data_IF_729784164113
#
_entry.id   IF_729784164113
#
_cell.length_a   1.000
_cell.length_b   1.000
_cell.length_c   1.000
_cell.angle_alpha   90.00
_cell.angle_beta   90.00
_cell.angle_gamma   90.00
#
_symmetry.space_group_name_H-M   'P 1'
#
loop_
_entity.id
_entity.type
_entity.pdbx_description
1 polymer ?
#
# COMPACT_ATOMS: atom_id res chain seq x y z
N UNK A 1 -30.67 9.13 11.82
CA UNK A 1 -32.13 9.00 11.10
C UNK A 1 -32.00 7.93 9.71
N UNK A 2 -30.70 7.27 9.20
CA UNK A 2 -31.13 6.51 8.18
C UNK A 2 -31.68 5.13 8.68
N UNK A 3 -30.88 4.60 10.00
CA UNK A 3 -31.67 3.37 10.11
C UNK A 3 -31.31 3.11 11.37
N UNK A 4 -33.16 4.16 11.78
CA UNK A 4 -33.70 3.97 12.84
C UNK A 4 -32.92 5.23 14.44
N UNK A 5 -33.61 5.48 15.02
CA UNK A 5 -33.38 6.03 16.40
C UNK A 5 -32.73 5.33 17.48
N UNK A 6 -32.77 5.29 18.08
CA UNK A 6 -32.31 4.55 19.97
C UNK A 6 -31.27 3.60 19.38
N UNK A 7 -30.58 3.30 19.26
CA UNK A 7 -29.08 2.21 18.48
C UNK A 7 -28.19 2.62 19.25
N UNK A 8 -27.71 1.92 19.88
CA UNK A 8 -26.35 1.68 20.57
C UNK A 8 -25.44 1.92 19.25
N UNK A 9 -24.68 2.68 18.67
CA UNK A 9 -23.79 3.68 18.28
C UNK A 9 -22.08 3.13 18.35
N UNK A 10 -21.10 2.95 17.49
CA UNK A 10 -19.58 2.89 17.60
C UNK A 10 -19.47 3.39 16.57
N UNK A 11 -18.14 4.79 16.75
CA UNK A 11 -17.36 4.86 15.54
C UNK A 11 -16.00 4.64 15.19
N UNK A 12 -15.83 4.22 13.89
CA UNK A 12 -14.83 3.70 13.69
C UNK A 12 -13.90 4.51 12.67
N UNK A 13 -12.99 4.34 12.53
CA UNK A 13 -12.01 5.30 11.93
C UNK A 13 -10.82 4.36 11.60
N UNK A 14 -10.56 3.80 9.84
CA UNK A 14 -9.36 3.60 9.61
C UNK A 14 -8.91 4.49 8.39
N UNK A 15 -7.51 4.55 8.43
CA UNK A 15 -6.78 5.45 7.58
C UNK A 15 -6.50 4.64 6.22
N UNK A 16 -6.05 5.28 5.20
CA UNK A 16 -5.17 5.33 3.86
C UNK A 16 -3.67 4.76 4.62
N UNK A 17 -2.87 4.28 3.64
CA UNK A 17 -1.68 4.18 3.46
C UNK A 17 -0.80 4.88 2.81
N UNK A 18 0.57 4.62 2.89
CA UNK A 18 1.87 5.12 2.07
C UNK A 18 2.67 3.96 2.25
N UNK A 19 3.55 3.37 0.80
CA UNK A 19 4.56 2.92 1.28
C UNK A 19 6.05 3.96 1.62
N UNK A 20 6.37 3.80 2.82
CA UNK A 20 7.55 5.01 2.68
C UNK A 20 8.97 4.49 2.21
N UNK A 21 9.18 3.44 1.90
CA UNK A 21 10.46 2.12 2.15
C UNK A 21 10.12 1.07 1.18
N UNK A 22 10.93 0.52 0.40
CA UNK A 22 10.64 -1.27 0.16
C UNK A 22 10.37 -1.10 -1.30
N UNK A 23 10.58 -0.23 -2.00
CA UNK A 23 9.74 0.03 -3.71
C UNK A 23 9.73 -1.59 -4.10
N UNK A 24 8.73 -2.31 -4.79
CA UNK A 24 8.31 -3.55 -5.00
C UNK A 24 9.16 -4.59 -4.49
N UNK A 25 9.12 -4.89 -3.02
CA UNK A 25 10.17 -6.19 -2.37
C UNK A 25 8.83 -6.92 -1.91
N UNK A 26 7.59 -6.97 -1.55
CA UNK A 26 6.95 -7.61 -0.65
C UNK A 26 6.79 -8.58 -2.00
N UNK A 27 6.23 -8.33 -2.98
CA UNK A 27 6.04 -9.71 -4.22
C UNK A 27 7.22 -10.71 -3.93
N UNK A 28 8.47 -10.42 -3.44
CA UNK A 28 9.65 -11.66 -3.41
C UNK A 28 9.78 -12.04 -2.28
N UNK A 29 9.14 -11.88 -0.76
CA UNK A 29 9.06 -11.68 0.40
C UNK A 29 9.96 -10.85 0.90
N UNK A 30 10.57 -9.49 0.16
CA UNK A 30 11.26 -8.57 0.87
C UNK A 30 10.62 -8.19 2.25
N UNK A 31 11.18 -6.86 2.70
CA UNK A 31 10.78 -6.08 3.43
C UNK A 31 10.67 -4.35 3.08
N UNK A 32 9.35 -4.26 3.45
CA UNK A 32 8.98 -3.00 3.54
C UNK A 32 8.55 -1.89 5.11
N UNK A 33 8.43 -0.44 4.69
CA UNK A 33 8.18 0.35 5.58
C UNK A 33 6.89 1.14 5.47
N UNK A 34 6.17 1.16 5.80
CA UNK A 34 4.63 1.17 5.82
C UNK A 34 4.47 2.30 6.83
N UNK A 35 3.37 3.61 6.27
CA UNK A 35 2.78 4.16 7.35
C UNK A 35 1.05 4.40 7.06
N UNK A 36 0.72 4.75 7.97
CA UNK A 36 -0.82 5.51 7.68
C UNK A 36 -0.71 6.64 7.69
N UNK A 37 -1.46 7.49 6.76
CA UNK A 37 -1.99 8.93 6.17
C UNK A 37 -2.95 9.35 7.12
N UNK A 38 -2.93 10.62 7.06
CA UNK A 38 -4.09 11.35 7.98
C UNK A 38 -5.61 11.68 7.09
N UNK A 39 -5.43 10.39 5.96
CA UNK A 39 -6.94 10.37 5.30
C UNK A 39 -7.34 9.03 5.66
N UNK A 40 -8.72 9.17 5.90
CA UNK A 40 -9.61 8.27 6.60
C UNK A 40 -10.77 7.49 6.07
N UNK A 41 -11.39 6.79 6.08
CA UNK A 41 -12.70 5.87 6.34
C UNK A 41 -13.91 5.87 7.72
N UNK A 42 -14.49 7.02 7.92
CA UNK A 42 -14.88 7.25 9.20
C UNK A 42 -16.00 6.47 8.79
N UNK A 43 -16.47 5.43 9.81
CA UNK A 43 -17.72 4.62 9.82
C UNK A 43 -18.82 4.91 10.93
N UNK A 44 -19.92 5.28 11.23
CA UNK A 44 -21.04 5.39 12.38
C UNK A 44 -21.61 4.01 12.17
N UNK A 45 -21.84 3.11 12.88
CA UNK A 45 -22.03 1.88 13.13
C UNK A 45 -22.95 1.51 14.03
N UNK A 46 -23.96 0.45 13.89
CA UNK A 46 -24.61 0.11 14.87
C UNK A 46 -25.38 -1.42 14.51
N UNK A 47 -25.16 -2.80 15.37
CA UNK A 47 -24.82 -3.57 15.07
C UNK A 47 -26.61 -4.06 14.61
N UNK A 48 -26.70 -5.25 14.00
CA UNK A 48 -28.08 -5.97 13.68
C UNK A 48 -28.33 -7.49 14.40
N UNK A 49 -29.72 -7.63 14.93
CA UNK A 49 -29.90 -9.14 15.69
C UNK A 49 -29.84 -10.45 14.29
N UNK A 50 -29.71 -9.91 12.72
CA UNK A 50 -30.04 -10.89 11.70
C UNK A 50 -28.18 -11.06 10.98
N UNK A 51 -28.30 -11.64 9.88
CA UNK A 51 -27.30 -11.19 8.88
C UNK A 51 -26.73 -10.67 8.17
N UNK A 52 -27.70 -9.06 7.98
CA UNK A 52 -27.66 -8.21 7.26
C UNK A 52 -26.75 -7.24 7.18
N UNK A 53 -25.46 -7.19 6.47
CA UNK A 53 -24.84 -5.94 6.29
C UNK A 53 -25.00 -4.78 5.18
N UNK A 54 -25.35 -3.69 6.28
CA UNK A 54 -26.00 -2.51 5.21
C UNK A 54 -24.65 -1.48 5.31
N UNK A 55 -24.18 -0.86 4.39
CA UNK A 55 -23.26 -0.11 4.22
C UNK A 55 -23.85 1.34 3.44
N UNK A 56 -24.13 2.47 3.73
CA UNK A 56 -24.22 3.39 2.94
C UNK A 56 -22.95 4.51 3.25
N UNK A 57 -22.35 4.50 2.16
CA UNK A 57 -20.86 5.22 1.59
C UNK A 57 -21.75 6.69 1.17
N UNK A 58 -20.66 7.56 1.81
CA UNK A 58 -21.00 8.62 0.97
C UNK A 58 -20.70 8.76 -0.81
N UNK A 59 -21.68 9.58 -1.39
CA UNK A 59 -22.31 9.99 -3.01
C UNK A 59 -22.18 8.00 -3.55
N UNK A 60 -22.01 7.42 -2.94
CA UNK A 60 -22.15 5.90 -3.37
C UNK A 60 -23.92 5.31 -3.32
N UNK A 61 -23.71 4.29 -3.81
CA UNK A 61 -25.14 3.42 -3.95
C UNK A 61 -24.95 2.75 -2.21
N UNK A 62 -25.65 2.22 -1.93
CA UNK A 62 -25.88 1.49 -0.31
C UNK A 62 -25.43 -0.12 -1.36
N UNK A 63 -24.89 -0.77 -0.11
CA UNK A 63 -24.34 -2.10 -0.83
C UNK A 63 -24.82 -2.78 0.82
N UNK A 64 -25.72 -3.83 0.15
CA UNK A 64 -27.05 -4.71 1.29
C UNK A 64 -26.58 -5.93 0.58
N UNK A 65 -26.08 -7.01 1.84
CA UNK A 65 -25.33 -8.26 1.88
C UNK A 65 -25.61 -8.72 2.75
N UNK A 66 -26.28 -9.86 2.17
CA UNK A 66 -26.93 -10.92 3.55
C UNK A 66 -25.72 -11.64 3.49
N UNK A 67 -24.22 -11.97 4.62
CA UNK A 67 -23.28 -12.99 4.70
C UNK A 67 -23.46 -14.66 4.75
N UNK A 68 -24.55 -14.89 5.29
CA UNK A 68 -25.13 -16.04 5.31
C UNK A 68 -25.70 -16.49 4.25
N UNK A 69 -25.87 -15.73 2.77
CA UNK A 69 -25.93 -16.27 1.56
C UNK A 69 -25.15 -16.17 0.71
N UNK A 70 -24.15 -14.99 1.10
CA UNK A 70 -22.87 -14.48 -0.21
C UNK A 70 -21.98 -15.10 0.27
N UNK A 71 -21.50 -16.63 0.59
CA UNK A 71 -20.52 -17.30 1.24
C UNK A 71 -19.59 -18.12 0.59
N UNK A 72 -19.52 -17.80 -1.39
CA UNK A 72 -18.35 -18.24 -1.92
C UNK A 72 -18.15 -16.99 -3.02
N UNK A 73 -17.00 -16.79 -3.63
CA UNK A 73 -16.75 -16.00 -4.18
C UNK A 73 -17.98 -15.99 -5.91
N UNK A 74 -18.14 -15.08 -6.17
CA UNK A 74 -18.57 -14.68 -7.88
C UNK A 74 -18.03 -14.58 -8.65
N UNK A 75 -17.84 -14.66 -9.55
CA UNK A 75 -17.20 -14.03 -10.89
C UNK A 75 -17.49 -12.56 -11.04
N UNK A 76 -19.38 -12.45 -11.33
CA UNK A 76 -19.61 -11.83 -12.02
C UNK A 76 -19.90 -10.22 -10.79
N UNK A 77 -19.46 -10.58 -9.59
CA UNK A 77 -19.51 -9.84 -8.49
C UNK A 77 -18.17 -9.03 -8.20
N UNK A 78 -17.03 -9.22 -8.98
CA UNK A 78 -15.59 -9.20 -9.07
C UNK A 78 -15.70 -7.41 -9.28
N UNK A 79 -14.49 -7.15 -8.46
CA UNK A 79 -14.65 -5.22 -8.52
C UNK A 79 -15.52 -4.80 -7.88
N UNK A 80 -16.95 -5.38 -7.01
CA UNK A 80 -17.43 -4.38 -6.45
C UNK A 80 -17.45 -4.77 -5.09
N UNK A 81 -18.07 -3.60 -4.29
CA UNK A 81 -17.62 -3.68 -2.76
C UNK A 81 -18.39 -4.53 -1.99
N UNK A 82 -19.37 -4.99 -2.12
CA UNK A 82 -20.53 -6.04 -1.60
C UNK A 82 -19.64 -7.61 -1.54
N UNK A 83 -18.88 -7.37 -2.83
CA UNK A 83 -17.92 -9.01 -2.10
C UNK A 83 -16.87 -8.67 -1.32
N UNK A 84 -16.11 -7.39 -0.78
CA UNK A 84 -15.49 -7.51 -0.06
C UNK A 84 -16.10 -7.71 1.33
N UNK A 85 -17.37 -7.01 1.52
CA UNK A 85 -18.04 -7.34 2.81
C UNK A 85 -18.35 -8.98 3.11
N UNK A 86 -18.50 -9.62 1.90
CA UNK A 86 -18.46 -11.08 1.97
C UNK A 86 -17.42 -11.83 2.23
N UNK A 87 -16.23 -11.45 1.13
CA UNK A 87 -15.20 -12.20 1.68
C UNK A 87 -14.41 -11.35 2.72
N UNK A 88 -14.88 -10.69 3.54
CA UNK A 88 -14.23 -10.82 4.96
C UNK A 88 -15.05 -11.46 5.98
N UNK A 89 -16.55 -11.60 5.82
CA UNK A 89 -17.46 -12.28 6.83
C UNK A 89 -16.91 -14.28 6.71
N UNK A 90 -16.41 -14.42 5.29
CA UNK A 90 -16.04 -15.53 5.30
C UNK A 90 -14.61 -15.87 5.61
N UNK A 91 -13.63 -15.07 5.39
CA UNK A 91 -12.54 -14.97 6.08
C UNK A 91 -12.82 -15.39 7.64
N UNK A 92 -13.34 -14.06 8.58
CA UNK A 92 -13.85 -14.56 9.73
C UNK A 92 -13.97 -15.84 9.85
N UNK A 93 -15.01 -16.56 9.49
CA UNK A 93 -15.93 -17.81 9.82
C UNK A 93 -14.68 -19.08 9.36
N UNK A 94 -13.76 -18.87 8.54
CA UNK A 94 -12.88 -19.70 7.93
C UNK A 94 -11.86 -20.01 9.45
N UNK A 95 -11.58 -18.94 9.97
CA UNK A 95 -10.85 -18.91 11.20
C UNK A 95 -11.94 -19.47 12.63
N UNK A 96 -12.66 -19.17 12.24
CA UNK A 96 -13.50 -19.71 13.47
C UNK A 96 -14.04 -18.72 14.11
N UNK A 97 -14.17 -17.50 13.72
CA UNK A 97 -14.45 -16.36 14.40
C UNK A 97 -15.85 -15.80 14.30
N UNK A 98 -16.06 -15.40 15.19
CA UNK A 98 -18.01 -14.77 14.86
C UNK A 98 -17.87 -13.74 14.05
N UNK A 99 -19.02 -14.00 13.43
CA UNK A 99 -19.75 -12.79 12.25
C UNK A 99 -21.57 -12.26 13.04
N UNK A 100 -21.56 -10.76 12.22
CA UNK A 100 -23.27 -10.98 12.35
C UNK A 100 -23.51 -9.54 11.60
N UNK A 101 -24.78 -9.22 11.34
CA UNK A 101 -25.33 -8.09 10.02
C UNK A 101 -24.71 -6.73 10.96
N UNK A 102 -24.78 -5.70 10.58
CA UNK A 102 -24.62 -4.36 11.30
C UNK A 102 -25.07 -3.20 9.89
N UNK A 103 -25.19 -2.34 10.46
CA UNK A 103 -25.72 -0.92 9.99
C UNK A 103 -24.67 0.01 9.65
N UNK A 104 -24.22 0.67 8.92
CA UNK A 104 -22.76 1.68 9.35
C UNK A 104 -23.78 2.88 8.15
N UNK A 105 -23.28 3.77 8.10
CA UNK A 105 -22.78 4.95 7.10
C UNK A 105 -21.39 5.67 7.38
N UNK A 106 -20.86 5.32 6.06
CA UNK A 106 -19.53 6.16 6.15
C UNK A 106 -19.27 7.40 5.27
N UNK A 107 -17.88 7.65 5.81
CA UNK A 107 -17.29 9.06 4.89
C UNK A 107 -16.06 9.19 4.74
N UNK A 108 -15.46 9.01 3.78
CA UNK A 108 -14.26 9.09 3.37
C UNK A 108 -13.29 9.67 2.57
N UNK A 109 -12.31 10.12 2.88
CA UNK A 109 -11.64 10.92 2.51
C UNK A 109 -10.09 10.41 1.57
N UNK A 110 -9.81 9.12 1.76
CA UNK A 110 -9.26 7.91 1.22
C UNK A 110 -9.86 7.72 -0.29
N UNK A 111 -9.28 8.73 -1.48
CA UNK A 111 -10.04 8.63 -2.55
C UNK A 111 -9.84 7.53 -3.54
N UNK A 112 -10.54 6.86 -4.17
CA UNK A 112 -10.40 6.12 -4.83
C UNK A 112 -9.76 6.02 -6.23
N UNK A 113 -8.22 5.39 -6.35
CA UNK A 113 -7.33 5.70 -7.44
C UNK A 113 -6.35 6.44 -6.71
N UNK A 114 -6.42 7.29 -5.96
CA UNK A 114 -5.49 8.33 -5.40
C UNK A 114 -3.58 7.61 -5.06
N UNK A 115 -3.64 6.32 -5.13
CA UNK A 115 -2.55 5.21 -5.25
C UNK A 115 -2.54 5.13 -3.39
N UNK A 116 -3.39 5.65 -2.24
CA UNK A 116 -3.46 5.14 -0.66
C UNK A 116 -4.06 4.41 -0.26
N UNK A 117 -4.31 3.34 -1.01
CA UNK A 117 -5.45 2.38 -1.02
C UNK A 117 -6.18 1.78 -0.09
N UNK A 118 -7.42 2.41 -0.87
CA UNK A 118 -8.80 2.93 -0.88
C UNK A 118 -9.62 1.46 -0.39
N UNK A 119 -9.57 0.72 -1.21
CA UNK A 119 -9.90 -0.80 -0.97
C UNK A 119 -9.55 -1.56 0.29
N UNK A 120 -7.91 -1.52 0.48
CA UNK A 120 -7.91 -1.70 2.08
C UNK A 120 -8.34 -1.48 3.27
N UNK A 121 -8.10 0.13 3.24
CA UNK A 121 -9.28 0.58 4.06
C UNK A 121 -10.24 0.59 4.57
N UNK A 122 -11.13 -0.05 3.43
CA UNK A 122 -12.44 -0.61 3.32
C UNK A 122 -12.43 -1.91 4.01
N UNK A 123 -11.86 -2.77 3.39
CA UNK A 123 -11.73 -4.04 3.83
C UNK A 123 -11.20 -3.64 5.05
N UNK A 124 -10.23 -3.16 6.22
CA UNK A 124 -9.86 -3.32 7.37
C UNK A 124 -11.32 -2.54 8.10
N UNK A 125 -11.72 -1.45 7.68
CA UNK A 125 -12.71 -0.92 8.08
C UNK A 125 -13.60 -2.38 8.93
N UNK A 126 -14.14 -2.38 7.60
CA UNK A 126 -15.34 -4.05 7.77
C UNK A 126 -15.00 -5.08 8.62
N UNK A 127 -13.32 -5.40 8.88
CA UNK A 127 -13.04 -6.34 9.24
C UNK A 127 -12.97 -5.86 11.26
N UNK A 128 -12.22 -4.62 11.25
CA UNK A 128 -12.62 -3.82 12.57
C UNK A 128 -13.85 -3.98 13.54
N UNK A 129 -14.88 -3.57 12.15
CA UNK A 129 -16.14 -3.64 12.85
C UNK A 129 -16.23 -4.86 13.20
N UNK A 130 -16.50 -6.34 12.46
CA UNK A 130 -16.98 -7.42 12.80
C UNK A 130 -16.05 -8.03 14.07
N UNK A 131 -15.03 -7.35 14.32
CA UNK A 131 -14.14 -7.87 15.00
C UNK A 131 -14.58 -7.26 16.61
N UNK A 132 -14.50 -5.96 16.35
CA UNK A 132 -15.62 -5.52 17.67
C UNK A 132 -17.13 -5.62 17.83
N UNK A 133 -17.61 -5.51 17.18
CA UNK A 133 -19.16 -6.03 17.60
C UNK A 133 -19.43 -7.60 18.18
N UNK A 134 -18.86 -8.67 17.12
CA UNK A 134 -18.60 -9.54 17.65
C UNK A 134 -17.56 -10.83 18.19
N UNK A 135 -16.50 -10.01 18.23
CA UNK A 135 -14.99 -10.86 18.62
C UNK A 135 -14.31 -10.17 19.43
N UNK A 136 -15.51 -8.97 20.57
CA UNK A 136 -14.99 -8.24 21.94
C UNK A 136 -13.54 -7.44 21.25
N UNK A 137 -13.67 -6.98 20.14
CA UNK A 137 -12.35 -6.40 20.01
C UNK A 137 -10.70 -7.15 19.85
N UNK A 138 -10.69 -8.51 20.11
CA UNK A 138 -9.44 -9.32 20.45
C UNK A 138 -9.09 -10.04 18.93
N UNK A 139 -9.66 -9.67 18.07
CA UNK A 139 -9.13 -10.13 16.29
C UNK A 139 -7.65 -9.07 16.12
N UNK A 140 -6.57 -9.33 16.25
CA UNK A 140 -5.44 -8.68 16.39
C UNK A 140 -5.58 -8.24 14.45
N UNK A 141 -4.75 -6.99 14.34
CA UNK A 141 -4.96 -6.23 13.14
C UNK A 141 -3.95 -6.87 12.04
N UNK A 142 -3.03 -7.96 12.22
CA UNK A 142 -2.15 -8.87 11.37
C UNK A 142 -3.22 -9.43 10.53
N UNK A 143 -4.10 -10.08 11.89
CA UNK A 143 -5.13 -11.28 11.35
C UNK A 143 -6.18 -10.29 10.79
N UNK A 144 -6.70 -9.39 11.12
CA UNK A 144 -7.71 -8.37 10.05
C UNK A 144 -7.03 -8.36 8.63
N UNK A 145 -5.51 -7.72 8.63
CA UNK A 145 -5.17 -7.29 7.34
C UNK A 145 -5.20 -8.84 6.29
N UNK A 146 -4.60 -10.32 7.43
CA UNK A 146 -4.63 -11.29 6.27
C UNK A 146 -6.15 -11.87 5.71
N UNK A 147 -7.19 -11.23 6.39
CA UNK A 147 -8.82 -11.44 6.07
C UNK A 147 -9.06 -10.58 5.20
N UNK A 148 -8.99 -9.34 5.26
CA UNK A 148 -8.50 -8.31 4.23
C UNK A 148 -8.23 -8.86 2.91
N UNK A 149 -6.76 -9.03 2.97
CA UNK A 149 -6.27 -9.46 1.69
C UNK A 149 -6.86 -11.13 1.26
N UNK A 150 -7.30 -11.83 1.88
CA UNK A 150 -8.47 -12.95 1.53
C UNK A 150 -9.85 -12.36 0.62
N UNK A 151 -10.30 -11.42 1.29
CA UNK A 151 -11.20 -11.01 0.78
C UNK A 151 -10.99 -10.21 -0.98
N UNK A 152 -9.71 -9.69 -0.88
CA UNK A 152 -9.28 -8.85 -2.17
C UNK A 152 -9.12 -9.68 -3.03
N UNK A 153 -8.34 -10.45 -2.45
CA UNK A 153 -7.71 -12.11 -3.91
C UNK A 153 -9.17 -12.88 -4.16
N UNK A 154 -9.76 -13.51 -2.91
CA UNK A 154 -10.24 -14.46 -3.63
C UNK A 154 -12.10 -13.62 -3.97
N UNK A 155 -12.48 -13.14 -3.24
CA UNK A 155 -14.00 -12.57 -3.98
C UNK A 155 -14.17 -11.17 -4.52
N UNK A 156 -13.31 -10.38 -4.66
CA UNK A 156 -12.87 -9.38 -5.81
C UNK A 156 -12.26 -9.55 -6.88
N UNK A 157 -11.49 -10.24 -6.36
CA UNK A 157 -10.92 -10.72 -7.62
C UNK A 157 -9.87 -10.19 -8.22
N UNK A 158 -9.04 -9.81 -7.35
CA UNK A 158 -8.00 -8.40 -7.46
C UNK A 158 -7.19 -9.15 -6.45
N UNK A 159 -6.08 -9.78 -7.28
CA UNK A 159 -4.41 -10.37 -6.43
C UNK A 159 -3.59 -8.83 -6.07
N UNK A 160 -3.21 -9.14 -4.78
CA UNK A 160 -2.67 -8.23 -4.23
C UNK A 160 -2.20 -8.70 -3.68
N UNK A 161 -0.80 -7.77 -2.95
CA UNK A 161 0.43 -8.11 -1.22
C UNK A 161 -0.20 -7.99 -0.37
N UNK A 162 -0.03 -8.19 1.03
CA UNK A 162 -0.35 -8.45 1.89
C UNK A 162 -0.32 -6.18 2.95
N UNK A 163 0.88 -5.74 2.05
CA UNK A 163 1.90 -4.72 2.71
C UNK A 163 0.49 -3.56 2.99
N UNK A 164 -0.27 -3.27 1.70
CA UNK A 164 -1.74 -2.42 2.13
C UNK A 164 -2.63 -2.60 3.37
N UNK A 165 -2.61 -4.02 3.66
CA UNK A 165 -3.96 -3.82 4.70
C UNK A 165 -2.84 -4.07 6.30
N UNK A 166 -1.93 -4.62 6.22
CA UNK A 166 -1.12 -4.53 7.13
C UNK A 166 -1.08 -2.86 7.67
N UNK A 167 -0.68 -1.97 6.71
CA UNK A 167 -0.22 -0.57 7.43
C UNK A 167 -1.42 -0.08 7.38
N UNK A 168 -2.68 -0.10 7.10
CA UNK A 168 -4.07 0.28 7.08
C UNK A 168 -4.63 -0.08 8.67
N UNK A 169 -4.26 -1.23 8.91
CA UNK A 169 -5.30 -2.08 10.19
C UNK A 169 -4.20 -2.01 11.05
N UNK A 170 -2.96 -2.10 11.02
CA UNK A 170 -1.97 -1.05 12.41
C UNK A 170 -2.30 0.07 12.66
N UNK A 171 -2.22 1.34 11.73
CA UNK A 171 -2.26 2.76 12.20
C UNK A 171 -0.33 3.28 12.39
N UNK A 172 -0.34 4.11 12.06
CA UNK A 172 1.15 4.41 12.18
C UNK A 172 1.99 4.16 11.54
N UNK A 173 3.36 4.10 11.72
CA UNK A 173 4.70 3.29 11.28
C UNK A 173 4.58 2.17 11.45
N UNK A 174 4.87 0.93 10.72
CA UNK A 174 5.08 -0.09 10.55
C UNK A 174 6.16 -0.59 9.41
N UNK A 175 7.34 -1.76 10.38
CA UNK A 175 8.00 -2.04 9.57
C UNK A 175 7.39 -3.69 9.40
N UNK A 176 7.24 -4.52 7.82
CA UNK A 176 7.11 -5.32 7.96
C UNK A 176 8.42 -6.47 7.00
N UNK A 177 8.46 -7.66 7.77
CA UNK A 177 9.37 -8.55 7.06
C UNK A 177 8.50 -10.21 6.63
N UNK A 178 8.49 -9.38 4.64
CA UNK A 178 7.72 -10.68 4.40
C UNK A 178 8.39 -12.29 3.87
N UNK A 179 9.37 -12.36 4.78
CA UNK A 179 10.23 -13.48 4.78
C UNK A 179 9.56 -15.18 4.48
N UNK A 180 8.33 -14.85 5.53
CA UNK A 180 7.26 -15.75 5.92
C UNK A 180 6.05 -14.79 5.17
N UNK A 181 5.29 -15.25 4.07
CA UNK A 181 4.11 -14.35 3.74
C UNK A 181 2.65 -14.80 4.63
N UNK A 182 2.90 -16.05 5.20
CA UNK A 182 1.80 -16.65 5.75
C UNK A 182 1.75 -15.92 7.64
N UNK A 183 3.24 -15.35 7.72
CA UNK A 183 3.39 -15.33 8.95
C UNK A 183 4.39 -13.87 9.17
N UNK A 184 3.78 -12.69 8.50
CA UNK A 184 4.67 -11.83 8.76
C UNK A 184 5.17 -11.10 9.87
N UNK A 185 6.55 -10.56 9.58
CA UNK A 185 6.96 -10.02 11.01
C UNK A 185 5.92 -8.34 11.10
N UNK A 186 5.88 -8.30 11.55
CA UNK A 186 5.02 -6.41 12.02
C UNK A 186 5.80 -6.16 13.18
N UNK A 187 6.46 -4.35 13.11
CA UNK A 187 6.68 -3.94 14.09
C UNK A 187 6.46 -2.81 14.09
N UNK A 188 5.67 -2.01 14.73
CA UNK A 188 5.41 -0.70 15.16
C UNK A 188 6.37 0.42 15.19
N UNK A 189 6.44 0.98 14.94
CA UNK A 189 7.75 2.47 15.11
C UNK A 189 7.26 3.14 15.34
N UNK A 190 7.63 4.20 16.66
CA UNK A 190 7.42 5.35 17.37
C UNK A 190 8.19 5.98 16.08
N UNK A 191 7.71 6.72 15.21
CA UNK A 191 8.11 7.52 14.54
C UNK A 191 6.95 8.66 14.22
N UNK A 192 7.52 10.01 14.42
CA UNK A 192 6.54 11.72 14.18
C UNK A 192 7.21 12.57 13.62
N UNK A 193 6.96 12.57 12.33
CA UNK A 193 7.31 13.06 11.39
C UNK A 193 7.00 14.54 11.63
N UNK A 194 5.39 14.65 12.13
CA UNK A 194 5.02 16.33 12.06
C UNK A 194 5.65 17.06 12.99
N UNK A 195 5.92 15.89 14.58
CA UNK A 195 6.41 16.71 15.36
C UNK A 195 8.20 17.45 15.25
N UNK A 196 8.68 16.56 14.19
CA UNK A 196 10.12 17.02 13.46
C UNK A 196 9.71 18.39 12.89
N UNK A 197 8.47 18.91 12.53
CA UNK A 197 8.53 19.71 11.85
C UNK A 197 8.08 19.22 10.30
N UNK A 198 8.14 17.81 9.75
CA UNK A 198 8.12 17.79 8.45
C UNK A 198 6.76 17.69 8.05
N UNK A 199 6.47 17.37 6.91
CA UNK A 199 5.25 16.56 6.11
C UNK A 199 5.53 15.54 5.07
N UNK A 200 4.75 14.71 5.15
CA UNK A 200 4.85 13.85 3.95
C UNK A 200 4.00 14.29 2.86
N UNK A 201 4.35 14.49 1.64
CA UNK A 201 3.42 15.03 0.95
C UNK A 201 3.44 14.22 -0.57
N UNK A 202 2.13 13.62 -0.77
CA UNK A 202 2.24 13.01 -1.95
C UNK A 202 1.43 13.57 -3.34
N UNK A 203 2.16 13.91 -4.59
CA UNK A 203 1.64 14.54 -5.40
C UNK A 203 1.23 13.72 -6.37
N UNK A 204 0.01 13.90 -7.23
CA UNK A 204 -0.34 13.05 -8.10
C UNK A 204 0.13 13.71 -9.26
N UNK A 205 0.38 13.43 -10.24
CA UNK A 205 0.86 13.53 -11.27
C UNK A 205 -0.61 13.13 -12.46
N UNK A 206 -1.50 13.23 -12.71
CA UNK A 206 -2.57 12.37 -12.92
C UNK A 206 -2.29 11.42 -14.41
N UNK A 207 -1.15 10.63 -14.58
CA UNK A 207 -1.10 9.39 -15.07
C UNK A 207 -2.31 8.76 -15.54
N UNK A 208 -2.28 8.28 -16.75
CA UNK A 208 -3.55 7.02 -16.79
C UNK A 208 -2.67 5.66 -16.46
N UNK A 209 -3.69 4.58 -15.18
CA UNK A 209 -3.07 3.40 -15.08
C UNK A 209 -3.65 2.52 -15.93
N UNK A 210 -4.64 2.94 -16.59
CA UNK A 210 -5.80 1.54 -17.73
C UNK A 210 -4.67 1.28 -18.59
N UNK A 211 -3.89 1.32 -19.10
CA UNK A 211 -2.83 0.55 -20.27
C UNK A 211 -1.71 -0.23 -19.38
N UNK A 212 -0.81 0.10 -18.20
CA UNK A 212 -0.16 -0.09 -17.18
C UNK A 212 -0.12 -1.49 -17.07
N UNK A 213 -1.03 -2.18 -16.95
CA UNK A 213 -1.12 -4.21 -16.06
C UNK A 213 -0.17 -4.17 -16.25
N UNK A 214 0.45 -4.46 -17.81
CA UNK A 214 1.34 -5.36 -18.00
C UNK A 214 2.61 -4.96 -17.31
N UNK A 215 2.94 -3.48 -17.56
CA UNK A 215 4.24 -2.95 -16.81
C UNK A 215 4.26 -3.86 -15.28
N UNK A 216 3.14 -3.51 -14.51
CA UNK A 216 3.06 -3.21 -13.38
C UNK A 216 3.54 -5.71 -13.25
N UNK A 217 2.81 -6.01 -13.58
CA UNK A 217 2.85 -7.59 -14.02
C UNK A 217 4.06 -8.12 -14.09
N UNK A 218 5.02 -7.32 -15.05
CA UNK A 218 6.74 -7.28 -15.20
C UNK A 218 8.04 -7.11 -14.50
N UNK A 219 7.24 -6.60 -13.49
CA UNK A 219 8.19 -6.20 -12.47
C UNK A 219 8.15 -7.52 -11.49
N UNK A 220 7.53 -7.80 -10.84
CA UNK A 220 7.17 -9.49 -10.19
C UNK A 220 7.90 -10.69 -10.91
N UNK A 221 7.57 -10.80 -12.01
CA UNK A 221 7.74 -11.66 -13.32
C UNK A 221 9.10 -11.28 -13.33
N UNK A 222 9.72 -10.32 -13.80
CA UNK A 222 11.22 -10.58 -14.03
C UNK A 222 12.18 -11.11 -13.05
N UNK A 223 11.52 -10.29 -11.67
CA UNK A 223 12.47 -11.01 -10.28
C UNK A 223 11.97 -12.15 -9.95
N UNK A 224 11.34 -12.48 -10.49
CA UNK A 224 11.14 -14.77 -10.00
C UNK A 224 11.69 -15.21 -10.75
N UNK A 225 11.89 -14.58 -12.43
CA UNK A 225 12.57 -15.50 -13.43
C UNK A 225 14.09 -15.41 -13.16
N UNK A 226 14.52 -14.07 -12.53
CA UNK A 226 16.19 -14.31 -12.17
C UNK A 226 16.23 -15.42 -10.82
N UNK A 227 15.36 -15.46 -10.09
CA UNK A 227 15.35 -16.47 -8.58
C UNK A 227 15.40 -18.07 -9.05
N UNK A 228 14.36 -17.96 -9.99
CA UNK A 228 13.70 -19.46 -10.66
C UNK A 228 15.12 -19.82 -11.70
N UNK A 229 15.74 -18.92 -12.22
CA UNK A 229 17.62 -19.61 -13.09
C UNK A 229 18.29 -19.71 -12.08
N UNK A 230 18.09 -19.55 -10.96
CA UNK A 230 19.01 -19.65 -9.97
C UNK A 230 18.53 -20.68 -8.99
N UNK A 231 17.78 -21.37 -9.38
CA UNK A 231 16.85 -23.02 -8.53
C UNK A 231 16.25 -22.65 -7.37
N UNK A 232 15.61 -20.82 -6.83
CA UNK A 232 14.74 -20.18 -5.88
C UNK A 232 13.31 -19.78 -6.63
N UNK A 233 12.85 -19.33 -5.82
CA UNK A 233 11.34 -19.42 -5.81
C UNK A 233 11.23 -17.74 -5.84
N UNK A 234 11.68 -17.15 -5.25
CA UNK A 234 11.53 -15.71 -4.82
C UNK A 234 13.44 -15.08 -4.44
N UNK A 235 13.78 -13.73 -5.10
CA UNK A 235 15.29 -13.57 -4.81
C UNK A 235 15.14 -13.12 -3.41
N UNK A 236 14.40 -13.19 -2.27
CA UNK A 236 14.41 -13.42 -0.94
C UNK A 236 15.79 -14.61 -0.92
N UNK A 237 15.77 -15.54 -1.33
CA UNK A 237 16.16 -17.02 -1.20
C UNK A 237 17.39 -16.79 -1.75
N UNK A 238 17.91 -16.05 -2.83
CA UNK A 238 19.16 -15.38 -3.50
C UNK A 238 20.19 -15.28 -2.63
N UNK A 239 21.15 -15.18 -2.67
CA UNK A 239 22.73 -15.02 -2.94
C UNK A 239 23.09 -13.69 -4.01
N UNK A 240 23.16 -12.29 -3.30
CA UNK A 240 23.31 -11.27 -4.21
C UNK A 240 25.03 -11.58 -4.98
N UNK A 241 25.85 -12.66 -4.60
CA UNK A 241 27.13 -12.78 -5.34
C UNK A 241 26.73 -13.66 -6.16
N UNK A 242 26.11 -14.49 -5.70
CA UNK A 242 24.92 -15.86 -6.75
C UNK A 242 24.50 -15.00 -8.16
N UNK A 243 24.17 -14.01 -7.93
CA UNK A 243 23.23 -13.18 -9.07
C UNK A 243 24.42 -12.63 -9.82
N UNK A 244 25.34 -11.60 -9.30
CA UNK A 244 26.13 -11.16 -10.15
C UNK A 244 27.37 -12.05 -10.90
N UNK A 245 27.52 -13.65 -10.32
CA UNK A 245 28.17 -14.50 -11.09
C UNK A 245 27.67 -15.01 -12.07
N UNK A 246 26.36 -14.36 -12.15
CA UNK A 246 25.39 -15.65 -13.38
C UNK A 246 25.34 -14.77 -14.56
N UNK A 247 25.65 -13.55 -13.91
CA UNK A 247 25.20 -11.81 -15.08
C UNK A 247 25.32 -12.77 -16.70
N UNK A 248 26.54 -12.75 -17.00
CA UNK A 248 26.56 -13.55 -18.47
C UNK A 248 25.30 -14.15 -19.02
N UNK A 249 25.22 -15.49 -18.23
CA UNK A 249 24.34 -16.47 -18.40
C UNK A 249 23.12 -15.66 -18.71
N UNK A 250 22.37 -15.15 -17.49
CA UNK A 250 21.15 -14.42 -17.24
C UNK A 250 21.07 -13.53 -18.46
N UNK A 251 21.91 -12.53 -18.54
CA UNK A 251 21.93 -11.69 -19.65
C UNK A 251 21.35 -12.24 -21.38
N UNK A 252 22.06 -13.31 -21.36
CA UNK A 252 21.97 -13.91 -22.81
C UNK A 252 20.43 -14.55 -22.72
N UNK A 253 19.65 -14.88 -21.68
CA UNK A 253 18.40 -16.02 -21.45
C UNK A 253 17.43 -15.21 -20.94
N UNK A 254 17.59 -14.04 -19.71
CA UNK A 254 16.55 -13.07 -19.24
C UNK A 254 16.57 -11.75 -20.04
N UNK A 255 17.48 -11.31 -20.14
CA UNK A 255 18.07 -9.73 -21.08
C UNK A 255 18.63 -9.01 -19.35
N UNK A 256 19.08 -7.70 -20.06
CA UNK A 256 19.47 -6.79 -18.83
C UNK A 256 18.36 -6.34 -17.60
N UNK A 257 17.20 -5.96 -18.29
CA UNK A 257 16.19 -5.12 -17.56
C UNK A 257 15.87 -6.33 -15.90
N UNK A 258 15.69 -7.85 -16.35
CA UNK A 258 15.17 -8.43 -15.12
C UNK A 258 16.34 -8.52 -14.46
N UNK A 259 17.84 -8.56 -14.74
CA UNK A 259 18.91 -8.34 -13.74
C UNK A 259 19.15 -7.07 -13.00
N UNK A 260 18.52 -5.99 -13.58
CA UNK A 260 18.58 -4.76 -12.80
C UNK A 260 17.44 -4.90 -12.21
N UNK A 261 16.20 -5.05 -12.05
CA UNK A 261 15.49 -5.53 -11.14
C UNK A 261 15.96 -6.70 -10.04
N UNK A 262 16.18 -7.82 -10.27
CA UNK A 262 16.80 -8.69 -9.14
C UNK A 262 18.41 -7.62 -8.29
N UNK A 263 18.85 -6.63 -9.25
CA UNK A 263 20.04 -6.23 -8.18
C UNK A 263 19.56 -4.94 -7.29
N UNK A 264 18.14 -4.77 -8.16
CA UNK A 264 17.15 -3.50 -7.17
C UNK A 264 16.40 -4.00 -6.20
N UNK A 265 16.00 -5.19 -6.22
CA UNK A 265 15.44 -5.89 -5.01
C UNK A 265 16.76 -6.38 -3.59
N UNK A 266 17.34 -6.51 -4.58
CA UNK A 266 19.05 -7.21 -3.31
C UNK A 266 18.98 -6.04 -2.43
N UNK A 267 19.39 -4.98 -2.81
CA UNK A 267 19.76 -3.23 -2.60
C UNK A 267 19.09 -3.28 -1.79
N UNK A 268 17.49 -3.06 -2.23
CA UNK A 268 16.28 -2.21 -1.53
C UNK A 268 15.60 -2.77 -0.11
N UNK A 269 15.54 -4.46 -0.51
CA UNK A 269 15.66 -5.27 0.64
C UNK A 269 16.37 -4.85 1.92
N UNK A 270 17.68 -4.92 1.43
CA UNK A 270 19.14 -4.17 2.72
C UNK A 270 18.51 -2.99 2.95
N UNK A 271 18.40 -1.87 2.15
CA UNK A 271 18.61 -0.97 2.30
C UNK A 271 16.99 -0.42 3.59
N UNK A 272 16.04 -1.00 3.42
CA UNK A 272 15.15 -1.30 4.64
C UNK A 272 15.27 -1.33 5.44
N UNK A 273 15.94 -2.31 5.62
CA UNK A 273 16.57 -2.71 7.17
C UNK A 273 17.30 -1.35 7.44
N UNK A 274 18.07 -0.97 6.83
CA UNK A 274 18.92 0.09 7.10
C UNK A 274 18.43 1.56 7.77
N UNK A 275 17.10 1.57 6.97
CA UNK A 275 16.20 2.71 7.09
C UNK A 275 15.40 2.80 8.18
N UNK A 276 15.12 1.46 8.61
CA UNK A 276 14.34 0.89 9.89
C UNK A 276 15.06 1.03 11.12
N UNK A 277 16.24 1.05 10.97
CA UNK A 277 17.29 1.20 11.73
C UNK A 277 17.54 2.43 12.10
N UNK A 278 17.72 3.49 11.26
CA UNK A 278 18.11 5.03 10.86
C UNK A 278 16.82 5.18 11.62
N UNK A 279 15.36 4.97 11.49
CA UNK A 279 14.16 5.03 12.33
C UNK A 279 14.22 4.76 13.62
N UNK A 280 14.56 3.95 14.18
CA UNK A 280 14.49 3.50 15.26
C UNK A 280 15.53 3.90 16.46
N UNK A 281 16.36 4.61 15.74
CA UNK A 281 17.62 5.71 16.46
C UNK A 281 17.38 7.17 15.86
N UNK A 282 16.12 7.43 15.46
CA UNK A 282 15.86 8.77 15.33
C UNK A 282 16.46 9.59 14.71
N UNK A 283 17.27 8.97 13.47
CA UNK A 283 18.20 9.67 12.69
C UNK A 283 17.66 9.53 11.53
N UNK A 284 17.03 10.68 11.20
CA UNK A 284 16.57 11.56 10.11
C UNK A 284 17.32 11.57 9.01
N UNK A 285 18.79 12.06 8.92
CA UNK A 285 19.35 12.45 7.93
C UNK A 285 19.49 11.15 7.06
N UNK A 286 20.09 10.16 7.68
CA UNK A 286 20.26 8.46 7.70
C UNK A 286 19.04 7.74 6.60
N UNK A 287 17.80 8.60 7.19
CA UNK A 287 16.52 7.64 6.94
C UNK A 287 16.47 8.71 5.53
N UNK A 288 16.38 9.49 5.23
CA UNK A 288 16.38 10.24 4.05
C UNK A 288 16.79 10.32 2.88
N UNK A 289 17.94 9.76 2.98
CA UNK A 289 19.14 9.83 2.52
C UNK A 289 19.19 8.15 1.89
N UNK A 290 18.22 6.56 2.62
CA UNK A 290 17.79 5.99 2.14
C UNK A 290 16.72 6.13 1.74
N UNK A 291 15.91 7.04 1.60
CA UNK A 291 14.65 7.61 0.44
C UNK A 291 15.35 8.11 -0.70
N UNK A 292 16.32 8.95 -0.66
CA UNK A 292 17.04 9.33 -1.50
C UNK A 292 17.22 8.36 -2.60
N UNK A 293 18.18 7.27 -2.09
CA UNK A 293 18.87 6.15 -2.68
C UNK A 293 17.97 4.77 -3.05
N UNK A 294 16.70 5.07 -2.34
CA UNK A 294 15.60 4.26 -2.99
C UNK A 294 15.05 4.88 -4.08
N UNK A 295 14.92 6.34 -3.97
CA UNK A 295 14.04 6.69 -5.96
C UNK A 295 15.25 7.04 -6.32
N UNK A 296 16.46 6.94 -6.49
CA UNK A 296 17.68 6.40 -7.51
C UNK A 296 17.76 5.31 -8.06
N UNK A 297 17.42 4.59 -7.31
CA UNK A 297 17.80 2.83 -7.40
C UNK A 297 16.22 2.59 -8.00
N UNK A 298 15.06 2.98 -7.89
CA UNK A 298 13.82 2.83 -8.67
C UNK A 298 13.89 3.44 -9.97
N UNK A 299 14.50 4.76 -10.49
CA UNK A 299 14.36 5.09 -11.62
C UNK A 299 15.35 4.41 -12.34
N UNK A 300 16.93 4.07 -12.18
CA UNK A 300 17.87 3.52 -12.84
C UNK A 300 17.30 2.00 -13.17
N UNK A 301 17.44 1.41 -11.98
CA UNK A 301 17.15 0.08 -12.00
C UNK A 301 15.77 -0.87 -11.99
N UNK A 302 15.21 -0.64 -11.29
CA UNK A 302 13.75 -0.89 -11.20
C UNK A 302 13.15 -0.60 -12.58
N UNK A 303 13.47 0.62 -12.98
CA UNK A 303 12.68 1.32 -14.41
C UNK A 303 11.35 1.30 -14.22
N UNK A 304 10.46 1.70 -13.12
CA UNK A 304 9.10 1.85 -12.66
C UNK A 304 8.95 3.65 -12.69
N UNK A 305 9.29 4.40 -12.92
CA UNK A 305 9.16 5.60 -13.26
C UNK A 305 8.56 6.40 -14.23
N UNK A 306 8.62 5.22 -15.03
CA UNK A 306 7.56 5.88 -16.61
C UNK A 306 7.61 4.47 -17.57
N UNK A 307 6.74 4.22 -18.40
CA UNK A 307 6.56 3.28 -19.58
C UNK A 307 6.82 3.74 -20.50
N UNK A 308 7.67 3.00 -21.70
CA UNK A 308 8.34 2.91 -22.63
C UNK A 308 6.82 2.94 -23.91
N UNK A 309 5.74 2.39 -23.28
CA UNK A 309 4.50 2.60 -24.51
C UNK A 309 4.10 3.94 -24.66
N UNK A 310 4.24 5.33 -23.74
CA UNK A 310 3.73 6.09 -23.87
C UNK A 310 4.88 7.04 -23.41
N UNK A 311 5.66 7.77 -24.14
CA UNK A 311 7.17 7.84 -24.28
C UNK A 311 6.53 9.88 -23.74
N UNK A 312 5.92 9.77 -24.49
CA UNK A 312 5.33 11.80 -24.11
C UNK A 312 4.50 11.77 -22.45
N UNK A 313 3.99 10.94 -21.86
CA UNK A 313 3.30 11.01 -20.82
C UNK A 313 4.32 10.44 -19.52
N UNK A 314 4.95 11.44 -19.09
CA UNK A 314 6.24 11.59 -17.97
C UNK A 314 6.27 11.95 -16.56
N UNK A 315 4.84 12.10 -16.24
CA UNK A 315 4.09 13.17 -15.00
C UNK A 315 5.20 12.97 -13.84
N UNK A 316 5.50 11.53 -13.60
CA UNK A 316 6.63 10.79 -12.69
C UNK A 316 7.97 11.58 -12.46
N UNK A 317 8.17 11.44 -14.26
CA UNK A 317 9.85 11.96 -13.89
C UNK A 317 9.83 13.41 -13.69
N UNK A 318 8.80 14.26 -15.06
CA UNK A 318 8.97 15.77 -14.52
C UNK A 318 8.43 16.21 -12.78
N UNK A 319 7.65 15.74 -11.93
CA UNK A 319 7.00 15.67 -10.89
C UNK A 319 8.49 15.82 -9.85
N UNK A 320 8.99 14.37 -9.90
CA UNK A 320 10.40 14.24 -9.30
C UNK A 320 11.64 15.28 -9.92
N UNK A 321 11.80 15.77 -10.80
CA UNK A 321 12.78 16.96 -11.39
C UNK A 321 12.66 18.11 -10.57
N UNK A 322 10.81 18.84 -10.95
CA UNK A 322 10.69 19.69 -10.42
C UNK A 322 10.90 19.77 -8.71
N UNK A 323 10.77 18.65 -8.29
CA UNK A 323 11.06 18.01 -6.16
C UNK A 323 12.59 18.45 -6.46
N UNK A 324 13.23 18.18 -7.33
CA UNK A 324 14.71 18.18 -6.87
C UNK A 324 15.25 19.70 -7.11
N UNK A 325 14.38 20.71 -8.11
CA UNK A 325 14.96 22.10 -7.69
C UNK A 325 14.41 22.78 -7.03
N UNK A 326 12.98 22.32 -6.46
CA UNK A 326 12.91 23.25 -5.47
C UNK A 326 13.42 22.96 -3.89
N UNK A 327 13.71 21.80 -3.98
CA UNK A 327 14.17 21.22 -2.46
C UNK A 327 15.78 21.56 -2.38
N UNK A 328 16.50 21.84 -3.71
CA UNK A 328 17.59 22.11 -3.74
C UNK A 328 17.86 23.51 -2.65
N UNK A 329 17.13 24.25 -2.57
CA UNK A 329 17.22 25.72 -1.92
C UNK A 329 16.65 25.74 -0.73
N UNK A 330 15.78 24.46 -0.20
CA UNK A 330 15.51 24.30 0.84
C UNK A 330 16.47 23.62 2.32
N UNK A 331 15.97 24.00 3.21
CA UNK A 331 17.09 23.51 4.57
C UNK A 331 16.65 21.90 4.39
N UNK A 332 18.43 20.98 4.22
CA UNK A 332 18.36 19.91 4.58
C UNK A 332 17.70 19.41 5.43
N UNK A 333 17.17 18.05 6.32
CA UNK A 333 17.51 16.94 5.01
C UNK A 333 16.04 17.07 4.43
N UNK A 334 15.68 16.82 3.15
CA UNK A 334 14.82 16.60 2.30
C UNK A 334 14.57 14.96 1.60
N UNK A 335 13.90 14.79 1.50
CA UNK A 335 13.92 13.57 0.35
C UNK A 335 12.61 13.63 -0.25
N UNK A 336 12.63 11.98 -1.24
CA UNK A 336 11.33 12.19 -2.46
C UNK A 336 11.76 11.22 -3.37
N UNK A 337 10.92 10.27 -3.81
CA UNK A 337 10.92 9.57 -4.84
C UNK A 337 9.42 9.17 -5.32
N UNK A 338 9.19 8.20 -6.41
CA UNK A 338 8.05 7.62 -6.86
C UNK A 338 7.82 6.78 -5.27
N UNK A 339 6.52 6.74 -5.62
CA UNK A 339 5.09 6.09 -4.44
C UNK A 339 5.04 5.09 -5.20
N UNK A 340 4.84 4.44 -4.54
CA UNK A 340 3.56 2.73 -5.27
C UNK A 340 4.07 1.95 -6.10
N UNK A 341 3.58 1.79 -6.83
CA UNK A 341 4.22 0.79 -8.19
C UNK A 341 4.78 1.60 -9.55
N UNK A 342 4.57 3.11 -9.15
CA UNK A 342 5.37 3.59 -10.08
C UNK A 342 4.58 3.60 -11.82
N UNK A 343 5.44 3.76 -12.83
CA UNK A 343 4.96 3.94 -14.02
C UNK A 343 3.88 4.86 -14.50
N UNK A 344 3.32 5.44 -13.84
CA UNK A 344 1.87 6.73 -13.56
C UNK A 344 1.75 6.63 -12.04
N UNK A 345 0.93 8.16 -11.96
CA UNK A 345 0.43 8.15 -10.35
C UNK A 345 1.15 8.67 -9.56
N UNK A 346 1.81 8.92 -8.84
CA UNK A 346 2.04 9.54 -7.85
C UNK A 346 3.43 9.90 -7.18
N UNK A 347 4.31 10.92 -6.55
CA UNK A 347 5.41 10.51 -6.04
C UNK A 347 5.25 11.37 -4.75
N UNK A 348 6.13 10.83 -3.90
CA UNK A 348 6.24 11.00 -2.17
C UNK A 348 7.50 12.32 -2.29
N UNK A 349 7.49 13.20 -1.23
CA UNK A 349 8.15 14.14 -0.65
C UNK A 349 8.66 13.91 0.58
N UNK A 350 9.27 14.35 1.34
CA UNK A 350 9.43 14.59 2.51
C UNK A 350 9.92 16.08 2.95
N UNK A 351 9.10 16.87 3.08
CA UNK A 351 9.25 18.58 3.51
C UNK A 351 9.35 18.78 4.89
N UNK A 352 10.03 20.00 5.01
CA UNK A 352 9.49 20.88 5.79
C UNK A 352 8.79 21.94 5.62
N UNK A 353 7.58 22.14 7.18
CA UNK A 353 6.27 22.59 7.20
C UNK A 353 6.53 23.95 6.42
N UNK A 354 7.37 24.65 6.51
CA UNK A 354 7.82 26.02 6.38
C UNK A 354 7.76 25.95 4.47
N UNK A 355 7.74 25.15 3.58
CA UNK A 355 8.44 24.90 2.59
C UNK A 355 6.94 24.37 1.57
N UNK A 356 5.80 23.93 2.45
CA UNK A 356 4.49 22.63 1.93
C UNK A 356 3.63 23.71 1.19
N UNK A 357 3.46 24.91 1.34
CA UNK A 357 2.55 26.09 0.85
C UNK A 357 3.43 26.54 -0.49
N UNK A 358 4.28 26.89 -0.88
CA UNK A 358 5.41 27.37 -1.73
C UNK A 358 5.71 26.14 -2.73
N UNK A 359 5.72 24.45 -2.37
CA UNK A 359 5.85 23.21 -3.24
C UNK A 359 4.34 23.19 -3.40
N UNK A 360 3.47 22.76 -2.91
CA UNK A 360 1.72 22.59 -3.18
C UNK A 360 1.55 23.84 -4.25
N UNK A 361 1.82 25.13 -4.38
CA UNK A 361 1.34 26.03 -5.64
C UNK A 361 2.31 25.90 -7.03
N UNK A 362 3.68 25.10 -6.37
CA UNK A 362 4.52 24.84 -7.65
C UNK A 362 3.74 23.80 -8.58
N UNK A 363 3.30 22.20 -7.71
CA UNK A 363 2.86 21.02 -8.04
C UNK A 363 1.55 21.44 -9.10
N UNK A 364 1.11 22.33 -8.20
CA UNK A 364 -0.60 23.07 -8.45
C UNK A 364 -0.64 23.05 -10.10
N UNK A 365 0.33 24.17 -10.10
CA UNK A 365 0.51 25.52 -11.18
C UNK A 365 0.82 23.64 -12.89
N UNK A 366 1.20 22.66 -12.26
CA UNK A 366 2.01 21.85 -13.33
C UNK A 366 1.00 20.78 -13.75
N UNK A 367 0.69 20.57 -12.50
CA UNK A 367 -0.36 18.97 -12.51
C UNK A 367 -1.85 18.64 -12.13
N UNK A 368 -2.25 20.67 -12.04
CA UNK A 368 -3.66 20.64 -11.42
C UNK A 368 -3.94 20.95 -9.60
N UNK A 369 -4.73 20.98 -8.90
CA UNK A 369 -5.20 20.91 -7.71
C UNK A 369 -5.79 19.33 -7.92
#
# INVERSE_FOLDING_TARGET
ALYGEDKDISIFSVPGRSEISGNHTDHNHGRVIACSVDLDIVAVVAARSDSTVRIKSEGFPEDVVDINEYVTPREDRFGHSDSLIAGVADGFRRRGLAVGGFDAVTSSNVLKGSGISSSAAFEDMVGTIMSHLYCDGSVDFVKIAMISQYAENAFFGKPCGLMDQVACAAGGVVAIDFADPTAPVVEKINFDLTGKGYRLCIVNTGGNHADLTPDYAAVPAEMKSVAKALGHEVLRECDEDAIIAAIPTLRSTLGDRAILRALHFMAENRRVYEMKQALLADDFEAYFDGVMASGHSSFCYLQNVYTTKNVAEQGLSLALNLSERYLKDCKRPTAFRVHGGGFAGTIQVFIKNEYVDGYAKLMDSVFGE
#
